data_IF_974178576451
#
_entry.id   IF_974178576451
#
_cell.length_a   1.000
_cell.length_b   1.000
_cell.length_c   1.000
_cell.angle_alpha   90.00
_cell.angle_beta   90.00
_cell.angle_gamma   90.00
#
_symmetry.space_group_name_H-M   'P 1'
#
loop_
_entity.id
_entity.type
_entity.pdbx_description
1 polymer ?
#
# COMPACT_ATOMS: atom_id res chain seq x y z
N UNK A 1 24.52 44.46 61.25
CA UNK A 1 24.72 42.84 60.53
C UNK A 1 23.79 42.42 60.75
N UNK A 2 23.27 42.67 59.20
CA UNK A 2 22.04 41.47 58.56
C UNK A 2 22.33 40.55 57.73
N UNK A 3 22.83 39.44 58.01
CA UNK A 3 22.74 38.59 56.58
C UNK A 3 21.70 38.10 55.69
N UNK A 4 22.05 38.32 54.63
CA UNK A 4 21.03 38.04 53.36
C UNK A 4 21.43 36.76 53.07
N UNK A 5 20.08 35.85 53.24
CA UNK A 5 20.03 34.33 52.89
C UNK A 5 19.85 34.25 51.23
N UNK A 6 21.02 33.84 50.12
CA UNK A 6 20.27 33.91 49.17
C UNK A 6 19.83 32.43 48.79
N UNK A 7 18.48 32.30 48.72
CA UNK A 7 17.86 31.02 48.19
C UNK A 7 18.05 30.17 46.84
N UNK A 8 18.82 30.01 46.43
CA UNK A 8 19.24 29.47 45.32
C UNK A 8 18.17 28.15 44.91
N UNK A 9 17.14 28.73 43.89
CA UNK A 9 16.36 27.49 43.63
C UNK A 9 16.04 26.94 41.86
N UNK A 10 16.42 25.78 42.34
CA UNK A 10 17.09 24.56 41.64
C UNK A 10 15.77 24.40 40.74
N UNK A 11 15.80 24.39 39.53
CA UNK A 11 14.34 24.15 38.98
C UNK A 11 14.79 22.76 38.12
N UNK A 12 13.90 21.80 38.56
CA UNK A 12 14.27 20.67 37.76
C UNK A 12 13.61 20.85 36.41
N UNK A 13 13.98 20.03 35.57
CA UNK A 13 13.23 20.06 34.63
C UNK A 13 13.34 18.68 34.38
N UNK A 14 11.73 17.91 34.48
CA UNK A 14 11.46 17.11 34.43
C UNK A 14 10.97 16.47 32.68
N UNK A 15 12.39 16.31 32.17
CA UNK A 15 11.70 15.88 30.46
C UNK A 15 11.03 14.50 31.09
N UNK A 16 9.97 13.97 30.09
CA UNK A 16 9.27 12.91 30.00
C UNK A 16 10.01 11.96 29.14
N UNK A 17 10.85 10.87 30.10
CA UNK A 17 11.65 9.82 29.61
C UNK A 17 10.31 8.85 28.59
N UNK A 18 10.28 8.73 27.51
CA UNK A 18 9.13 8.06 27.22
C UNK A 18 10.39 6.60 26.99
N UNK A 19 9.85 5.74 27.81
CA UNK A 19 9.91 4.27 28.00
C UNK A 19 9.57 3.84 26.18
N UNK A 20 10.45 3.51 25.77
CA UNK A 20 10.56 2.55 24.68
C UNK A 20 10.80 1.23 24.91
N UNK A 21 9.32 0.37 25.39
CA UNK A 21 9.34 -0.99 25.38
C UNK A 21 9.72 -1.93 24.23
N UNK A 22 10.64 -2.34 23.86
CA UNK A 22 11.38 -2.45 22.83
C UNK A 22 10.71 -4.19 23.53
N UNK A 23 9.30 -4.08 22.74
CA UNK A 23 9.16 -5.72 22.83
C UNK A 23 10.48 -6.85 22.06
N UNK A 24 11.06 -7.13 22.54
CA UNK A 24 12.26 -8.33 22.07
C UNK A 24 11.33 -9.54 21.60
N UNK A 25 10.09 -9.44 21.01
CA UNK A 25 9.71 -10.92 20.54
C UNK A 25 10.92 -12.01 19.86
N UNK A 26 10.90 -12.80 20.55
CA UNK A 26 11.57 -13.96 19.63
C UNK A 26 10.81 -14.38 18.59
N UNK A 27 10.80 -13.84 17.20
CA UNK A 27 10.69 -13.98 16.27
C UNK A 27 11.36 -14.92 15.42
N UNK A 28 11.05 -16.11 15.18
CA UNK A 28 11.54 -17.52 14.60
C UNK A 28 11.49 -16.44 13.72
N UNK A 29 12.90 -16.45 13.14
CA UNK A 29 12.98 -15.67 11.43
C UNK A 29 12.62 -17.26 10.36
N UNK A 30 12.15 -16.70 9.80
CA UNK A 30 11.36 -17.11 8.29
C UNK A 30 12.50 -17.21 7.40
N UNK A 31 13.67 -18.42 7.72
CA UNK A 31 14.36 -18.61 6.18
C UNK A 31 14.29 -18.94 5.44
N UNK A 32 14.89 -17.74 4.30
CA UNK A 32 14.32 -17.48 2.84
C UNK A 32 15.17 -18.49 2.23
N UNK A 33 14.77 -19.45 2.35
CA UNK A 33 15.88 -20.84 1.39
C UNK A 33 16.00 -20.33 -0.10
N UNK A 34 15.33 -19.47 -0.46
CA UNK A 34 15.60 -19.56 -1.52
C UNK A 34 16.09 -17.61 -2.22
N UNK A 35 16.66 -17.17 -1.59
CA UNK A 35 16.92 -16.32 -2.11
C UNK A 35 17.71 -15.73 -2.33
N UNK A 36 18.31 -14.80 -3.48
CA UNK A 36 19.29 -15.04 -4.25
C UNK A 36 19.93 -13.00 -3.23
N UNK A 37 21.30 -12.91 -3.13
CA UNK A 37 21.91 -11.78 -2.77
C UNK A 37 21.56 -10.25 -3.25
N UNK A 38 20.88 -9.47 -2.42
CA UNK A 38 20.81 -8.28 -2.77
C UNK A 38 18.59 -8.43 -3.28
N UNK A 39 18.33 -9.41 -3.69
CA UNK A 39 16.89 -9.54 -4.40
C UNK A 39 15.87 -8.97 -2.79
N UNK A 40 15.17 -8.32 -3.81
CA UNK A 40 14.31 -7.46 -2.72
C UNK A 40 12.52 -7.83 -3.50
N UNK A 41 11.40 -8.50 -3.03
CA UNK A 41 10.13 -9.25 -3.61
C UNK A 41 9.60 -7.74 -3.18
N UNK A 42 8.63 -7.36 -3.51
CA UNK A 42 7.48 -6.24 -3.78
C UNK A 42 5.80 -6.86 -3.84
N UNK A 43 5.46 -6.71 -3.43
CA UNK A 43 4.00 -6.89 -3.48
C UNK A 43 3.02 -5.52 -3.43
N UNK A 44 1.41 -5.52 -4.01
CA UNK A 44 0.77 -4.31 -4.07
C UNK A 44 -0.29 -5.15 -3.86
N UNK A 45 -1.21 -4.77 -3.10
CA UNK A 45 -2.71 -5.43 -3.09
C UNK A 45 -3.65 -4.17 -2.81
N UNK A 46 -4.45 -3.67 -3.37
CA UNK A 46 -5.96 -3.12 -3.01
C UNK A 46 -6.83 -3.87 -2.16
N UNK A 47 -7.22 -3.80 -1.03
CA UNK A 47 -7.66 -4.89 -0.36
C UNK A 47 -9.37 -4.72 -0.46
N UNK A 48 -9.90 -3.73 -1.17
CA UNK A 48 -11.15 -3.74 -1.34
C UNK A 48 -12.08 -3.27 -0.18
N UNK A 49 -11.55 -2.29 1.12
CA UNK A 49 -11.77 -1.52 1.88
C UNK A 49 -12.13 -2.90 3.70
N UNK A 50 -10.95 -2.62 3.66
CA UNK A 50 -10.69 -3.12 4.91
C UNK A 50 -10.64 -2.21 6.25
N UNK A 51 -12.26 -2.00 6.49
CA UNK A 51 -12.37 -1.69 7.17
C UNK A 51 -12.59 -1.79 8.97
N UNK A 52 -12.51 -0.73 9.84
CA UNK A 52 -13.03 -1.32 11.21
C UNK A 52 -14.52 -1.40 11.44
N UNK A 53 -14.28 -2.73 12.38
CA UNK A 53 -15.93 -3.49 12.55
C UNK A 53 -16.53 -2.57 13.60
N UNK A 54 -15.90 -1.74 14.44
CA UNK A 54 -16.01 -0.66 15.64
C UNK A 54 -17.36 0.33 15.03
N UNK A 55 -18.14 1.11 15.41
CA UNK A 55 -18.23 2.10 14.95
C UNK A 55 -17.10 3.58 16.09
N UNK A 56 -16.51 3.78 15.36
CA UNK A 56 -15.56 5.43 15.65
C UNK A 56 -16.46 6.58 15.50
N UNK A 57 -17.15 6.65 16.81
CA UNK A 57 -17.93 8.29 16.81
C UNK A 57 -17.48 9.34 17.12
N UNK A 58 -16.03 9.72 16.71
CA UNK A 58 -15.70 10.72 16.58
C UNK A 58 -14.85 11.71 15.73
N UNK A 59 -16.13 11.03 14.19
CA UNK A 59 -15.27 11.82 13.23
C UNK A 59 -15.54 10.89 11.82
N UNK A 60 -17.00 10.08 11.75
CA UNK A 60 -17.50 9.15 10.91
C UNK A 60 -16.97 10.08 9.54
N UNK A 61 -16.59 9.13 8.59
CA UNK A 61 -16.67 9.37 6.98
C UNK A 61 -17.42 8.50 6.42
N UNK A 62 -18.21 8.72 5.26
CA UNK A 62 -19.16 8.53 4.94
C UNK A 62 -19.13 6.75 4.74
N UNK A 63 -18.38 5.92 4.91
CA UNK A 63 -18.72 4.70 4.75
C UNK A 63 -18.38 3.85 6.22
N UNK A 64 -18.08 4.66 7.13
CA UNK A 64 -18.36 4.26 8.81
C UNK A 64 -19.62 3.50 8.69
N UNK A 65 -21.28 4.84 7.84
CA UNK A 65 -22.56 4.13 8.07
C UNK A 65 -22.61 2.84 7.37
N UNK A 66 -22.15 2.56 6.68
CA UNK A 66 -22.18 1.26 5.68
C UNK A 66 -21.17 -0.08 6.27
N UNK A 67 -20.07 0.72 6.62
CA UNK A 67 -19.05 -0.68 7.00
C UNK A 67 -18.73 -0.73 9.11
N UNK A 68 -19.66 -0.94 9.50
CA UNK A 68 -19.93 -1.18 11.01
C UNK A 68 -20.89 -2.43 10.79
N UNK A 69 -20.43 -2.94 12.48
CA UNK A 69 -21.25 -3.80 12.63
C UNK A 69 -22.95 -3.87 12.75
N UNK A 70 -23.45 -2.64 12.78
CA UNK A 70 -24.77 -2.13 12.64
C UNK A 70 -24.78 -1.50 11.43
N UNK A 71 -23.90 -1.08 10.85
CA UNK A 71 -24.09 -0.73 9.16
C UNK A 71 -24.85 -1.47 8.58
N UNK A 72 -25.44 -1.02 6.90
CA UNK A 72 -26.33 -2.01 6.00
C UNK A 72 -25.01 -2.85 5.48
N UNK A 73 -23.81 -3.04 5.92
CA UNK A 73 -22.97 -4.19 5.65
C UNK A 73 -22.50 -5.33 6.46
N UNK A 74 -23.01 -5.00 7.50
CA UNK A 74 -23.01 -5.81 8.80
C UNK A 74 -21.51 -5.99 9.05
N UNK A 75 -20.79 -5.18 9.16
CA UNK A 75 -18.72 -5.87 8.77
C UNK A 75 -18.49 -6.28 10.30
N UNK A 76 -19.19 -7.47 10.97
CA UNK A 76 -18.48 -7.61 12.49
C UNK A 76 -17.29 -7.86 12.49
N UNK A 77 -16.57 -7.86 13.85
CA UNK A 77 -15.48 -8.43 13.88
C UNK A 77 -15.32 -9.72 13.14
N UNK A 78 -16.16 -10.63 13.42
CA UNK A 78 -15.65 -11.54 12.36
C UNK A 78 -15.59 -11.91 11.31
N UNK A 79 -16.13 -10.95 10.45
CA UNK A 79 -16.07 -11.17 9.17
C UNK A 79 -14.82 -10.22 8.13
N UNK A 80 -14.42 -9.02 9.48
CA UNK A 80 -13.07 -8.84 9.39
C UNK A 80 -11.94 -9.73 9.60
N UNK A 81 -11.52 -10.31 10.79
CA UNK A 81 -11.30 -11.43 10.91
C UNK A 81 -10.99 -12.12 9.70
N UNK A 82 -11.81 -13.00 9.16
CA UNK A 82 -11.77 -13.73 8.18
C UNK A 82 -10.87 -13.48 7.03
N UNK A 83 -11.51 -11.92 6.45
CA UNK A 83 -10.61 -11.16 5.50
C UNK A 83 -9.36 -11.40 5.95
N UNK A 84 -9.12 -10.79 7.12
CA UNK A 84 -7.78 -10.39 7.94
C UNK A 84 -6.72 -12.21 7.32
N UNK A 85 -7.39 -13.36 8.21
CA UNK A 85 -6.74 -14.45 8.13
C UNK A 85 -6.41 -14.82 6.45
N UNK A 86 -7.87 -14.44 5.70
CA UNK A 86 -7.71 -14.53 3.85
C UNK A 86 -6.72 -14.10 3.31
N UNK A 87 -6.15 -12.51 3.61
CA UNK A 87 -4.82 -11.61 3.18
C UNK A 87 -3.97 -12.64 4.17
N UNK A 88 -3.34 -12.87 4.87
CA UNK A 88 -2.44 -13.55 5.59
C UNK A 88 -2.01 -14.91 4.86
N UNK A 89 -3.03 -15.78 4.29
CA UNK A 89 -3.01 -16.47 3.77
C UNK A 89 -2.63 -16.65 2.56
N UNK A 90 -2.74 -15.36 1.96
CA UNK A 90 -2.73 -14.89 0.90
C UNK A 90 -1.00 -14.59 0.86
N UNK A 91 -0.52 -14.14 1.77
CA UNK A 91 0.81 -13.28 1.71
C UNK A 91 2.08 -14.85 2.03
N UNK A 92 1.33 -15.87 2.38
CA UNK A 92 2.32 -16.78 2.89
C UNK A 92 1.82 -17.96 1.67
N UNK A 93 1.06 -17.81 0.95
CA UNK A 93 0.80 -18.29 -0.28
C UNK A 93 1.61 -17.38 -1.53
N UNK A 94 1.91 -16.12 -1.40
CA UNK A 94 2.50 -15.73 -2.22
C UNK A 94 4.34 -16.26 -1.83
N UNK A 95 4.53 -16.48 -1.03
CA UNK A 95 5.80 -16.84 -0.43
C UNK A 95 6.13 -18.55 -0.60
N UNK A 96 4.85 -18.81 -0.73
CA UNK A 96 5.23 -20.52 -1.16
C UNK A 96 5.61 -21.07 -2.74
N UNK A 97 5.52 -19.72 -2.80
CA UNK A 97 5.57 -19.62 -4.89
C UNK A 97 6.63 -18.76 -5.04
N UNK A 98 7.47 -17.70 -4.12
CA UNK A 98 8.18 -17.32 -4.58
C UNK A 98 9.59 -17.81 -4.13
N UNK A 99 9.77 -18.65 -2.60
CA UNK A 99 10.52 -19.01 -1.94
C UNK A 99 10.91 -17.98 -0.84
N UNK A 100 10.36 -16.81 -0.77
CA UNK A 100 10.56 -15.70 0.43
C UNK A 100 9.30 -14.76 0.30
N UNK A 101 9.05 -14.43 1.68
CA UNK A 101 8.02 -13.92 1.63
C UNK A 101 8.32 -12.28 1.11
N UNK A 102 7.57 -11.63 0.82
CA UNK A 102 7.45 -10.37 0.14
C UNK A 102 7.96 -9.79 1.31
N UNK A 103 9.51 -8.66 0.68
CA UNK A 103 9.97 -7.82 1.74
C UNK A 103 8.68 -6.54 1.88
N UNK A 104 7.95 -5.88 1.11
CA UNK A 104 7.40 -4.84 1.15
C UNK A 104 6.28 -5.07 0.48
N UNK A 105 4.89 -4.88 0.99
CA UNK A 105 3.56 -4.78 0.46
C UNK A 105 3.22 -3.73 0.89
N UNK A 106 2.78 -2.99 -0.31
CA UNK A 106 1.88 -1.85 -0.56
C UNK A 106 0.57 -2.31 -0.18
N UNK A 107 -0.31 -1.51 -0.09
CA UNK A 107 -1.44 -1.66 0.35
C UNK A 107 -2.63 -0.36 0.27
N UNK A 108 -3.74 -0.74 -0.30
CA UNK A 108 -4.46 -0.08 -0.37
C UNK A 108 -6.16 -0.01 0.06
N UNK A 109 -7.14 1.01 -0.05
CA UNK A 109 -8.11 0.77 0.97
C UNK A 109 -8.04 -0.26 2.07
N UNK A 110 -7.04 0.80 3.08
CA UNK A 110 -7.45 0.09 4.16
C UNK A 110 -7.96 1.77 5.25
N UNK A 111 -8.72 1.36 6.03
CA UNK A 111 -9.66 2.61 6.99
C UNK A 111 -8.53 3.05 7.81
N UNK A 112 -7.67 2.75 9.27
CA UNK A 112 -6.92 2.88 9.77
C UNK A 112 -6.17 2.30 9.93
N UNK A 113 -4.62 2.79 10.88
CA UNK A 113 -3.53 2.01 11.26
C UNK A 113 -4.12 0.66 12.55
N UNK A 114 -5.17 0.87 13.13
CA UNK A 114 -5.82 -0.29 14.06
C UNK A 114 -6.45 -1.65 12.86
N UNK A 115 -6.98 -1.17 11.94
CA UNK A 115 -7.27 -2.52 10.87
C UNK A 115 -6.01 -3.28 10.93
N UNK A 116 -4.60 -2.88 10.02
CA UNK A 116 -3.16 -2.84 10.10
C UNK A 116 -2.89 -4.13 10.90
N UNK A 117 -2.72 -3.08 12.30
CA UNK A 117 -2.11 -4.11 13.70
C UNK A 117 -2.95 -5.16 13.98
N UNK A 118 -4.54 -5.11 13.67
CA UNK A 118 -5.16 -6.48 14.03
C UNK A 118 -4.95 -7.78 13.08
N UNK A 119 -4.91 -7.16 11.35
CA UNK A 119 -4.38 -7.80 10.40
C UNK A 119 -2.79 -8.75 10.72
N UNK A 120 -1.71 -8.00 11.17
CA UNK A 120 -0.36 -8.55 11.90
C UNK A 120 -0.68 -9.04 13.41
N UNK A 121 -1.03 -9.00 14.28
CA UNK A 121 -1.62 -9.60 15.30
C UNK A 121 -2.45 -10.66 15.56
N UNK A 122 -3.57 -10.65 14.91
CA UNK A 122 -4.77 -11.68 15.13
C UNK A 122 -4.77 -12.79 13.67
N UNK A 123 -3.60 -12.57 13.03
CA UNK A 123 -3.10 -13.36 11.98
C UNK A 123 -2.04 -14.35 11.97
N UNK A 124 -1.88 -15.51 11.07
CA UNK A 124 -0.52 -15.91 11.46
C UNK A 124 1.23 -14.93 11.21
N UNK A 125 0.64 -13.86 10.91
CA UNK A 125 1.45 -13.04 10.30
C UNK A 125 2.05 -12.41 11.62
N UNK A 126 1.59 -12.74 13.25
CA UNK A 126 2.34 -12.20 14.31
C UNK A 126 3.60 -12.87 14.17
N UNK A 127 3.76 -14.25 13.40
CA UNK A 127 5.45 -15.03 13.85
C UNK A 127 6.21 -14.09 12.49
N UNK A 128 5.38 -13.07 11.60
CA UNK A 128 6.80 -12.28 10.90
C UNK A 128 7.31 -11.17 11.71
N UNK A 129 8.39 -10.74 11.32
CA UNK A 129 8.92 -9.35 11.57
C UNK A 129 8.25 -7.94 10.60
N UNK A 130 7.65 -8.28 10.28
CA UNK A 130 6.46 -7.12 9.56
C UNK A 130 6.33 -5.53 10.53
N UNK A 131 6.59 -4.76 9.93
CA UNK A 131 6.26 -3.04 10.08
C UNK A 131 5.49 -2.35 8.94
N UNK A 132 4.59 -1.30 10.16
CA UNK A 132 3.70 -0.78 9.27
C UNK A 132 4.34 0.59 9.27
N UNK A 133 3.93 1.18 7.98
CA UNK A 133 3.84 2.63 7.30
C UNK A 133 2.88 3.12 7.43
N UNK A 134 2.20 4.18 8.26
CA UNK A 134 0.55 4.60 7.51
C UNK A 134 0.41 6.09 8.01
N UNK A 135 -0.12 6.93 7.33
CA UNK A 135 -0.39 7.95 7.20
C UNK A 135 -2.37 8.36 7.10
N UNK A 136 -3.15 8.77 8.16
CA UNK A 136 -4.42 8.90 7.17
C UNK A 136 -4.33 10.41 6.86
N UNK A 137 -5.52 10.25 5.74
CA UNK A 137 -5.03 10.99 4.74
C UNK A 137 -6.96 11.48 4.37
N UNK A 138 -6.79 12.74 3.64
CA UNK A 138 -8.24 13.44 3.89
C UNK A 138 -9.28 12.89 2.59
N UNK A 139 -9.36 11.61 2.67
CA UNK A 139 -10.31 10.86 1.79
C UNK A 139 -11.57 11.02 2.41
N UNK A 140 -12.66 11.73 1.84
CA UNK A 140 -13.83 11.49 2.38
C UNK A 140 -14.60 10.04 2.53
N UNK A 141 -13.88 8.84 2.08
CA UNK A 141 -14.30 7.57 2.43
C UNK A 141 -13.81 7.02 3.45
N UNK A 142 -12.91 7.55 3.65
CA UNK A 142 -11.98 7.29 4.93
C UNK A 142 -10.83 5.79 4.98
N UNK A 143 -10.45 5.89 3.46
CA UNK A 143 -9.50 4.93 3.02
C UNK A 143 -8.37 5.65 2.72
N UNK A 144 -7.44 4.80 3.32
CA UNK A 144 -6.18 5.29 3.11
C UNK A 144 -5.30 4.21 2.54
N UNK A 145 -3.64 4.66 1.78
CA UNK A 145 -2.79 3.50 1.08
C UNK A 145 -2.28 2.87 2.55
N UNK A 146 -1.07 1.90 2.60
CA UNK A 146 -0.13 1.55 3.56
C UNK A 146 0.83 0.74 2.75
N UNK A 147 2.10 0.80 4.05
CA UNK A 147 2.83 -0.43 3.21
C UNK A 147 3.42 -0.89 4.84
N UNK A 148 3.39 -2.11 4.56
CA UNK A 148 4.36 -3.61 5.40
C UNK A 148 5.78 -3.75 4.97
N UNK A 149 6.68 -3.61 5.57
CA UNK A 149 8.19 -4.09 5.61
C UNK A 149 8.23 -4.81 6.21
N UNK A 150 9.69 -5.60 6.14
CA UNK A 150 10.56 -6.77 7.11
C UNK A 150 11.32 -5.91 7.68
N UNK A 151 11.38 -5.84 9.02
CA UNK A 151 12.11 -4.79 9.56
C UNK A 151 13.62 -5.83 9.52
N UNK A 152 14.02 -6.89 9.40
CA UNK A 152 15.00 -7.81 9.30
C UNK A 152 15.69 -7.50 8.14
N UNK A 153 15.35 -6.96 7.15
CA UNK A 153 15.37 -6.65 5.41
C UNK A 153 15.87 -5.29 5.32
N UNK A 154 14.99 -4.25 6.00
CA UNK A 154 15.20 -3.05 5.34
C UNK A 154 14.80 -2.00 6.45
N UNK A 155 16.06 -1.20 6.51
CA UNK A 155 15.54 -0.10 7.50
C UNK A 155 15.01 1.19 7.30
N UNK A 156 14.08 1.16 8.00
CA UNK A 156 13.20 2.44 7.66
C UNK A 156 13.73 3.82 8.22
N UNK A 157 14.48 4.51 6.90
CA UNK A 157 15.21 6.21 7.24
C UNK A 157 14.22 7.06 7.05
N UNK A 158 12.36 7.36 6.26
CA UNK A 158 11.90 8.16 6.24
C UNK A 158 10.76 7.88 6.17
N UNK A 159 9.59 8.07 6.24
CA UNK A 159 8.19 8.42 5.67
C UNK A 159 7.91 9.62 5.81
N UNK A 160 6.88 9.97 5.25
CA UNK A 160 5.60 10.21 5.22
C UNK A 160 4.58 10.79 4.29
N UNK A 161 3.25 11.56 4.47
CA UNK A 161 2.53 11.28 3.52
C UNK A 161 2.43 13.04 2.08
N UNK A 162 2.05 12.70 1.00
CA UNK A 162 2.33 13.57 0.67
C UNK A 162 0.92 14.03 -0.33
N UNK A 163 0.51 14.93 0.10
CA UNK A 163 -0.57 15.68 0.11
C UNK A 163 -1.22 15.87 -1.99
N UNK A 164 -2.05 15.37 -2.72
CA UNK A 164 -2.28 14.99 -3.86
C UNK A 164 -3.33 16.81 -4.47
N UNK A 165 -4.10 16.76 -3.59
CA UNK A 165 -5.48 17.62 -4.08
C UNK A 165 -5.16 18.89 -3.60
N UNK A 166 -4.55 19.31 -2.76
CA UNK A 166 -4.35 20.76 -1.83
C UNK A 166 -4.02 21.96 -2.75
N UNK A 167 -3.00 21.15 -3.90
CA UNK A 167 -2.64 22.45 -4.68
C UNK A 167 -3.48 22.56 -5.85
N UNK A 168 -4.25 22.04 -6.49
CA UNK A 168 -5.30 22.33 -7.13
C UNK A 168 -6.08 23.24 -7.11
N UNK A 169 -6.79 23.66 -8.50
CA UNK A 169 -7.74 25.01 -8.42
C UNK A 169 -8.75 23.81 -9.31
N UNK A 170 -10.48 23.71 -8.93
CA UNK A 170 -10.36 23.62 -7.55
C UNK A 170 -9.41 22.76 -6.53
N UNK A 171 -9.29 22.89 -5.15
CA UNK A 171 -8.76 21.76 -4.41
C UNK A 171 -9.91 20.55 -4.29
N UNK A 172 -9.53 19.39 -4.17
CA UNK A 172 -9.86 17.97 -3.90
C UNK A 172 -9.57 17.50 -2.84
N UNK A 173 -10.09 16.45 -2.22
CA UNK A 173 -9.73 15.86 -1.15
C UNK A 173 -9.81 14.38 -2.01
N UNK A 174 -8.59 13.25 -1.51
CA UNK A 174 -8.54 12.11 -2.13
C UNK A 174 -7.57 11.61 -1.13
N UNK A 175 -6.61 10.62 -1.50
CA UNK A 175 -5.92 9.89 -0.33
C UNK A 175 -4.74 10.13 -1.10
N UNK A 176 -3.02 10.70 0.26
CA UNK A 176 -2.35 11.07 -0.12
C UNK A 176 -1.41 9.77 -0.64
N UNK A 177 -0.18 10.60 -1.22
CA UNK A 177 0.63 9.16 -1.99
C UNK A 177 1.52 9.06 -0.64
N UNK A 178 1.83 7.60 -0.05
CA UNK A 178 3.14 7.33 1.09
C UNK A 178 3.99 6.91 0.36
N UNK A 179 4.91 7.94 0.71
CA UNK A 179 6.46 7.65 0.81
C UNK A 179 7.39 7.09 2.01
N UNK A 180 7.91 6.08 1.59
CA UNK A 180 9.03 5.78 2.44
C UNK A 180 10.04 5.37 2.25
N UNK A 181 11.10 5.96 2.46
CA UNK A 181 12.28 5.56 1.81
C UNK A 181 13.46 4.68 3.17
N UNK A 182 13.94 3.74 2.56
CA UNK A 182 14.52 2.64 3.37
C UNK A 182 16.63 2.13 2.73
N UNK A 183 16.88 1.76 3.50
CA UNK A 183 18.72 1.54 3.92
C UNK A 183 18.55 -0.17 3.49
N UNK A 184 18.84 -0.65 2.64
CA UNK A 184 19.38 -2.15 2.43
C UNK A 184 20.87 -2.97 3.47
N UNK A 185 20.62 -3.67 4.01
CA UNK A 185 22.02 -4.16 4.54
C UNK A 185 23.13 -4.24 3.76
N UNK A 186 23.35 -3.87 2.54
CA UNK A 186 23.99 -3.72 1.61
C UNK A 186 24.92 -2.35 1.49
N UNK A 187 23.74 -1.29 1.73
CA UNK A 187 23.62 -0.05 1.94
C UNK A 187 23.21 0.78 1.13
N UNK A 188 22.51 0.31 0.26
CA UNK A 188 21.81 0.70 -0.72
C UNK A 188 20.61 1.41 -0.46
N UNK A 189 20.13 2.61 -0.61
CA UNK A 189 19.07 3.15 -0.59
C UNK A 189 17.68 3.03 -1.55
N UNK A 190 16.77 2.72 -0.76
CA UNK A 190 14.95 2.56 -1.93
C UNK A 190 14.00 2.75 -1.55
N UNK A 191 13.17 3.79 -2.55
CA UNK A 191 11.94 4.49 -1.92
C UNK A 191 10.87 3.81 -2.35
N UNK A 192 9.42 3.54 -1.70
CA UNK A 192 8.30 3.12 -2.03
C UNK A 192 7.36 4.07 -2.29
N UNK A 193 7.05 4.38 -3.02
CA UNK A 193 5.85 5.19 -3.35
C UNK A 193 4.22 4.79 -3.72
N UNK A 194 3.78 4.75 -2.72
CA UNK A 194 2.43 3.96 -2.73
C UNK A 194 1.17 4.79 -3.08
N UNK A 195 0.56 4.02 -4.04
CA UNK A 195 -0.41 5.16 -4.37
C UNK A 195 -1.97 4.86 -4.72
N UNK A 196 -2.99 5.27 -4.83
CA UNK A 196 -4.66 4.93 -4.66
C UNK A 196 -5.01 6.25 -5.57
N UNK A 197 -5.31 6.36 -7.09
CA UNK A 197 -5.68 7.60 -7.94
C UNK A 197 -7.38 7.25 -7.50
N UNK A 198 -7.72 8.29 -7.78
CA UNK A 198 -9.25 8.97 -7.91
C UNK A 198 -9.96 7.62 -9.25
N UNK A 199 -11.23 7.05 -8.54
CA UNK A 199 -11.60 6.35 -9.22
C UNK A 199 -12.49 7.00 -10.57
N UNK A 200 -12.67 6.47 -11.72
CA UNK A 200 -13.29 6.74 -12.88
C UNK A 200 -14.78 7.20 -12.62
N UNK A 201 -15.20 6.65 -11.19
CA UNK A 201 -16.59 6.18 -11.22
C UNK A 201 -16.71 7.81 -10.55
N UNK A 202 -18.17 8.37 -11.29
CA UNK A 202 -18.74 9.63 -11.06
C UNK A 202 -17.92 10.59 -12.43
N UNK A 203 -17.52 10.45 -13.50
CA UNK A 203 -17.87 11.00 -14.68
C UNK A 203 -16.66 12.27 -14.53
N UNK A 204 -16.07 13.00 -14.02
CA UNK A 204 -15.35 14.19 -14.42
C UNK A 204 -14.20 13.96 -12.79
N UNK A 205 -13.28 12.56 -12.98
CA UNK A 205 -12.64 12.41 -12.56
C UNK A 205 -10.77 12.20 -13.08
N UNK A 206 -11.21 12.56 -14.60
CA UNK A 206 -9.49 12.51 -15.46
C UNK A 206 -8.64 13.54 -15.14
N UNK A 207 -9.16 14.83 -14.87
CA UNK A 207 -8.42 15.74 -14.29
C UNK A 207 -7.99 15.56 -12.82
N UNK A 208 -8.22 14.67 -12.17
CA UNK A 208 -8.06 14.66 -10.96
C UNK A 208 -7.11 13.15 -10.47
N UNK A 209 -6.87 12.29 -11.38
CA UNK A 209 -5.74 11.60 -11.71
C UNK A 209 -4.54 12.04 -12.51
N UNK A 210 -4.95 12.78 -13.30
CA UNK A 210 -3.62 13.55 -13.97
C UNK A 210 -3.07 14.30 -12.55
N UNK A 211 -3.50 15.16 -11.81
CA UNK A 211 -2.91 16.08 -10.76
C UNK A 211 -2.20 15.10 -9.85
N UNK A 212 -3.10 13.20 -10.02
CA UNK A 212 -1.81 12.82 -9.06
C UNK A 212 -0.90 12.08 -9.65
N UNK A 213 -1.32 11.94 -10.78
CA UNK A 213 -0.07 11.56 -11.53
C UNK A 213 1.19 13.05 -11.63
N UNK A 214 1.29 13.62 -12.02
CA UNK A 214 1.97 15.49 -11.90
C UNK A 214 2.14 15.46 -10.44
N UNK A 215 1.28 15.18 -9.23
CA UNK A 215 1.90 15.02 -8.35
C UNK A 215 2.89 14.24 -7.79
N UNK A 216 2.87 12.95 -8.42
CA UNK A 216 3.96 11.67 -8.32
C UNK A 216 5.06 11.80 -8.95
N UNK A 217 5.10 12.58 -10.28
CA UNK A 217 6.25 13.22 -10.88
C UNK A 217 7.05 13.67 -10.10
N UNK A 218 6.48 15.17 -9.76
CA UNK A 218 7.13 16.12 -8.85
C UNK A 218 7.89 15.35 -7.61
N UNK A 219 7.28 14.50 -7.44
CA UNK A 219 8.39 13.54 -5.95
C UNK A 219 9.04 12.73 -6.87
N UNK A 220 9.04 12.21 -7.75
CA UNK A 220 9.98 11.30 -8.04
C UNK A 220 11.46 11.72 -8.20
N UNK A 221 11.00 12.97 -9.11
CA UNK A 221 11.99 14.29 -9.77
C UNK A 221 13.01 14.63 -8.92
N UNK A 222 12.16 15.56 -7.38
CA UNK A 222 13.30 15.69 -6.18
C UNK A 222 13.34 14.59 -5.69
N UNK A 223 13.22 13.54 -5.16
CA UNK A 223 14.20 12.49 -4.67
C UNK A 223 14.91 12.07 -5.68
N UNK A 224 14.90 12.28 -7.06
CA UNK A 224 16.22 11.50 -8.11
C UNK A 224 17.48 13.21 -7.94
N UNK A 225 17.26 13.95 -8.47
CA UNK A 225 17.64 15.22 -7.92
C UNK A 225 18.42 15.20 -6.74
N UNK A 226 17.60 14.70 -5.33
CA UNK A 226 18.21 14.49 -3.96
C UNK A 226 19.10 13.30 -4.28
N UNK A 227 19.62 12.36 -5.35
CA UNK A 227 21.15 11.41 -5.59
C UNK A 227 19.70 10.13 -4.98
N UNK A 228 18.66 9.97 -4.48
CA UNK A 228 18.03 8.75 -4.49
C UNK A 228 17.35 8.27 -6.00
N UNK A 229 18.21 7.38 -6.61
CA UNK A 229 17.77 6.77 -7.65
C UNK A 229 16.92 5.61 -7.74
N UNK A 230 17.19 4.31 -6.45
CA UNK A 230 16.34 3.79 -6.53
C UNK A 230 14.80 3.81 -6.18
N UNK A 231 14.21 3.65 -6.62
CA UNK A 231 12.50 4.03 -6.89
C UNK A 231 11.60 3.14 -7.21
N UNK A 232 10.49 3.10 -6.47
CA UNK A 232 9.09 2.08 -6.86
C UNK A 232 8.09 2.44 -6.51
N UNK A 233 7.52 3.08 -7.66
CA UNK A 233 6.00 3.39 -7.29
C UNK A 233 4.74 2.40 -7.57
N UNK A 234 3.81 2.39 -6.30
CA UNK A 234 2.98 1.14 -6.64
C UNK A 234 1.30 1.45 -6.59
N UNK A 235 0.60 0.84 -6.70
CA UNK A 235 -0.71 1.28 -6.87
C UNK A 235 -1.79 1.50 -7.41
N UNK A 236 -2.69 1.23 -7.23
CA UNK A 236 -4.15 1.41 -7.90
C UNK A 236 -4.23 2.75 -8.25
N UNK A 237 -3.96 2.49 -9.96
CA UNK A 237 -3.95 3.95 -10.65
C UNK A 237 -4.96 4.15 -11.35
N UNK A 238 -6.21 3.50 -10.94
CA UNK A 238 -7.88 3.49 -11.61
C UNK A 238 -7.60 3.74 -13.20
N UNK A 239 -6.71 3.68 -13.86
CA UNK A 239 -6.71 3.60 -15.48
C UNK A 239 -6.04 2.56 -15.70
N UNK A 240 -6.15 2.62 -17.18
CA UNK A 240 -5.40 1.27 -17.77
C UNK A 240 -4.24 1.91 -18.51
N UNK A 241 -2.85 0.77 -18.40
CA UNK A 241 -1.07 1.61 -18.57
C UNK A 241 -1.12 2.38 -20.06
N UNK A 242 -2.72 1.69 -21.20
CA UNK A 242 -2.23 2.78 -22.06
C UNK A 242 -2.97 4.17 -22.54
N UNK A 243 -3.47 4.64 -21.09
CA UNK A 243 -3.81 5.80 -20.88
C UNK A 243 -2.81 6.95 -21.37
N UNK A 244 -2.60 7.87 -22.64
CA UNK A 244 -1.66 8.51 -22.41
C UNK A 244 -1.34 9.55 -21.43
N UNK A 245 -2.09 9.80 -20.67
CA UNK A 245 -1.79 10.39 -18.91
C UNK A 245 -0.14 10.01 -18.85
N UNK A 246 -0.38 8.43 -18.35
CA UNK A 246 0.77 7.81 -18.25
C UNK A 246 2.28 8.33 -18.65
N UNK A 247 2.31 9.25 -19.85
CA UNK A 247 3.26 9.65 -20.37
C UNK A 247 4.10 10.65 -19.27
N UNK A 248 3.01 11.53 -18.72
CA UNK A 248 3.84 12.52 -17.53
C UNK A 248 4.58 11.47 -16.67
N UNK A 249 4.64 10.38 -16.10
CA UNK A 249 5.66 9.54 -15.58
C UNK A 249 6.54 8.74 -16.50
N UNK A 250 6.39 8.87 -17.65
CA UNK A 250 7.45 7.90 -18.63
C UNK A 250 8.13 8.61 -19.78
N UNK A 251 7.62 9.42 -20.30
CA UNK A 251 7.39 10.37 -21.59
C UNK A 251 8.94 12.21 -20.59
N UNK A 252 9.57 12.60 -21.29
CA UNK A 252 9.80 13.73 -21.69
C UNK A 252 10.85 14.56 -20.67
N UNK A 253 10.88 13.69 -19.98
CA UNK A 253 12.26 14.10 -18.75
C UNK A 253 13.30 13.46 -18.31
N UNK A 254 14.60 14.14 -17.67
CA UNK A 254 15.49 14.13 -17.38
C UNK A 254 15.70 11.91 -16.89
N UNK A 255 14.18 11.83 -15.86
CA UNK A 255 14.38 10.38 -15.07
C UNK A 255 12.95 9.82 -15.59
N UNK A 256 13.04 9.03 -16.46
CA UNK A 256 12.02 8.83 -17.07
C UNK A 256 11.20 7.01 -16.22
N UNK A 257 10.38 7.17 -16.07
CA UNK A 257 10.01 6.04 -14.93
C UNK A 257 9.66 4.50 -15.91
N UNK A 258 9.97 3.56 -15.67
CA UNK A 258 9.25 2.49 -16.43
C UNK A 258 7.99 1.67 -16.16
N UNK A 259 7.21 2.02 -16.93
CA UNK A 259 5.77 1.01 -16.85
C UNK A 259 5.89 -0.26 -16.70
N UNK A 260 5.98 -1.20 -15.71
CA UNK A 260 5.91 -2.56 -16.18
C UNK A 260 4.80 -3.11 -16.26
N UNK A 261 3.83 -2.75 -16.03
CA UNK A 261 1.97 -3.01 -16.55
C UNK A 261 2.31 -3.60 -18.12
N UNK A 262 2.66 -2.26 -18.60
CA UNK A 262 2.27 -2.42 -20.35
C UNK A 262 2.40 -4.29 -20.66
N UNK A 263 3.49 -4.63 -20.84
CA UNK A 263 3.54 -5.67 -21.49
C UNK A 263 2.98 -6.64 -20.87
N UNK A 264 2.04 -6.90 -19.92
CA UNK A 264 0.58 -7.70 -19.48
C UNK A 264 -0.60 -6.92 -20.03
N UNK A 265 -0.79 -6.20 -19.93
CA UNK A 265 -1.94 -5.82 -20.62
C UNK A 265 -1.95 -5.85 -22.19
N UNK A 266 -1.03 -5.56 -22.92
CA UNK A 266 -0.95 -6.08 -23.96
C UNK A 266 -1.35 -7.31 -24.78
N UNK A 267 -0.82 -8.42 -23.79
CA UNK A 267 -1.26 -9.69 -23.49
C UNK A 267 -2.54 -9.93 -23.16
N UNK A 268 -3.58 -9.12 -22.90
CA UNK A 268 -4.96 -9.25 -22.02
C UNK A 268 -5.02 -9.71 -20.76
N UNK A 269 -3.85 -9.47 -19.79
CA UNK A 269 -3.70 -9.81 -18.26
C UNK A 269 -4.36 -8.33 -17.84
N UNK A 270 -4.60 -8.66 -16.92
CA UNK A 270 -5.64 -7.50 -15.70
C UNK A 270 -5.47 -8.30 -14.27
N UNK A 271 -5.66 -6.91 -13.37
CA UNK A 271 -5.63 -6.81 -12.11
C UNK A 271 -7.15 -6.97 -11.70
N UNK A 272 -8.21 -6.63 -12.00
CA UNK A 272 -9.77 -6.42 -11.97
C UNK A 272 -10.42 -7.10 -13.13
N UNK A 273 -11.49 -7.80 -13.08
CA UNK A 273 -12.15 -7.95 -14.15
C UNK A 273 -13.81 -7.15 -14.16
N UNK A 274 -13.93 -6.37 -14.86
CA UNK A 274 -14.96 -5.46 -15.23
C UNK A 274 -15.75 -6.37 -16.45
N UNK A 275 -17.19 -6.27 -16.22
CA UNK A 275 -18.11 -6.92 -17.98
C UNK A 275 -17.10 -7.84 -18.41
N UNK A 276 -16.67 -8.60 -17.65
CA UNK A 276 -16.04 -10.35 -18.51
C UNK A 276 -15.07 -9.58 -18.89
N UNK A 277 -14.37 -8.29 -19.00
CA UNK A 277 -12.75 -8.18 -19.58
C UNK A 277 -11.78 -7.70 -18.58
N UNK A 278 -10.72 -8.15 -18.44
CA UNK A 278 -9.71 -7.80 -17.63
C UNK A 278 -8.95 -6.61 -18.03
N UNK A 279 -8.80 -5.95 -16.72
CA UNK A 279 -8.30 -4.08 -16.61
C UNK A 279 -7.16 -4.62 -16.00
N UNK A 280 -6.09 -3.97 -16.59
CA UNK A 280 -5.08 -3.27 -15.61
C UNK A 280 -5.01 -2.03 -14.83
N UNK A 281 -5.47 -2.10 -14.10
CA UNK A 281 -5.26 -0.91 -13.23
C UNK A 281 -4.01 -0.65 -11.92
N UNK A 282 -4.05 -1.64 -11.33
CA UNK A 282 -2.70 -2.06 -10.37
C UNK A 282 -1.65 -1.91 -11.04
N UNK A 283 -0.40 -1.30 -11.03
CA UNK A 283 0.94 -0.83 -11.59
C UNK A 283 2.17 -1.08 -10.94
N UNK A 284 3.06 -1.60 -11.33
CA UNK A 284 4.23 -1.23 -10.86
C UNK A 284 4.93 0.03 -11.82
N UNK A 285 5.48 1.14 -11.31
CA UNK A 285 6.32 2.12 -12.25
C UNK A 285 8.18 2.00 -11.42
N UNK A 286 9.13 1.97 -11.95
CA UNK A 286 10.22 1.84 -11.52
C UNK A 286 11.54 3.10 -12.16
N UNK A 287 12.37 3.09 -11.70
CA UNK A 287 13.22 4.19 -12.34
C UNK A 287 14.01 3.17 -12.87
N UNK A 288 14.67 3.72 -13.85
CA UNK A 288 16.07 3.33 -14.66
C UNK A 288 16.78 2.32 -13.75
N UNK A 289 17.17 2.77 -12.64
CA UNK A 289 18.34 2.14 -11.98
C UNK A 289 17.78 1.13 -11.48
N UNK A 290 16.83 1.04 -11.29
CA UNK A 290 16.29 -0.14 -10.66
C UNK A 290 15.95 -1.33 -11.92
N UNK A 291 16.18 -0.90 -12.87
CA UNK A 291 16.10 -2.14 -14.11
C UNK A 291 17.33 -1.86 -15.25
N UNK A 292 18.34 -1.42 -14.52
CA UNK A 292 20.17 -1.67 -14.65
C UNK A 292 20.37 -2.94 -14.72
N UNK A 293 21.26 -3.21 -16.10
CA UNK A 293 22.17 -4.43 -16.34
C UNK A 293 20.94 -5.06 -17.30
N UNK A 294 20.04 -4.23 -18.32
CA UNK A 294 19.73 -5.06 -19.42
C UNK A 294 17.90 -5.74 -19.17
N UNK A 295 18.26 -6.19 -17.54
CA UNK A 295 17.17 -6.87 -17.46
C UNK A 295 16.10 -5.95 -16.36
N UNK A 296 15.07 -5.48 -17.17
CA UNK A 296 14.16 -5.02 -16.71
C UNK A 296 12.86 -6.16 -15.78
N UNK A 297 13.21 -5.68 -14.85
CA UNK A 297 12.02 -6.77 -13.43
C UNK A 297 10.64 -6.86 -14.12
N UNK A 298 10.69 -8.17 -13.79
CA UNK A 298 9.26 -9.15 -14.54
C UNK A 298 7.98 -8.30 -13.23
N UNK A 299 7.28 -7.83 -14.39
CA UNK A 299 5.78 -7.29 -13.01
C UNK A 299 5.12 -8.79 -13.18
N UNK A 300 4.18 -9.38 -12.61
CA UNK A 300 3.19 -10.53 -11.77
C UNK A 300 2.01 -10.48 -11.71
N UNK A 301 1.03 -10.36 -12.04
CA UNK A 301 -0.62 -10.69 -11.70
C UNK A 301 -0.63 -11.96 -10.75
N UNK A 302 -1.00 -11.71 -9.57
CA UNK A 302 -1.31 -13.34 -9.04
C UNK A 302 -2.63 -13.58 -9.05
N UNK A 303 -3.17 -14.68 -9.51
CA UNK A 303 -4.53 -15.53 -9.76
C UNK A 303 -4.24 -16.33 -8.36
N UNK A 304 -4.85 -16.08 -7.42
CA UNK A 304 -4.69 -16.92 -6.09
C UNK A 304 -5.76 -17.74 -6.20
N UNK A 305 -5.72 -19.15 -6.25
CA UNK A 305 -6.99 -19.76 -6.29
C UNK A 305 -8.18 -19.69 -5.34
N UNK A 306 -7.63 -19.99 -4.29
CA UNK A 306 -8.81 -19.22 -3.15
C UNK A 306 -9.25 -18.09 -3.18
N UNK A 307 -9.11 -17.06 -3.85
CA UNK A 307 -9.51 -15.41 -4.16
C UNK A 307 -9.80 -15.80 -5.50
N UNK A 308 -10.32 -17.24 -5.77
CA UNK A 308 -11.11 -16.91 -7.57
C UNK A 308 -12.28 -17.09 -7.57
N UNK A 309 -13.12 -16.74 -7.82
CA UNK A 309 -14.55 -17.42 -8.25
C UNK A 309 -15.46 -17.58 -9.57
N UNK A 310 -15.97 -18.56 -10.24
CA UNK A 310 -16.27 -18.31 -11.11
C UNK A 310 -17.28 -17.13 -11.88
N UNK A 311 -17.33 -16.63 -12.64
CA UNK A 311 -17.98 -15.20 -13.08
C UNK A 311 -19.85 -15.69 -14.01
N UNK A 312 -20.54 -15.66 -13.32
CA UNK A 312 -21.36 -15.96 -13.32
C UNK A 312 -22.46 -15.47 -14.30
N UNK A 313 -21.97 -14.17 -14.76
CA UNK A 313 -22.42 -12.81 -15.76
C UNK A 313 -21.72 -13.31 -17.14
N UNK A 314 -20.12 -13.68 -17.07
CA UNK A 314 -19.21 -13.91 -18.14
C UNK A 314 -18.71 -15.11 -18.11
N UNK A 315 -18.10 -15.62 -19.04
CA UNK A 315 -17.34 -17.05 -19.20
C UNK A 315 -15.71 -16.84 -18.26
N UNK A 316 -15.16 -17.61 -17.83
CA UNK A 316 -14.20 -17.76 -16.78
C UNK A 316 -14.69 -17.59 -15.46
N UNK A 317 -13.15 -16.35 -14.73
CA UNK A 317 -13.43 -16.51 -13.70
C UNK A 317 -13.32 -15.58 -13.02
N UNK A 318 -12.96 -14.33 -11.75
CA UNK A 318 -13.18 -12.94 -11.36
C UNK A 318 -12.64 -13.85 -9.70
N UNK A 319 -11.82 -12.21 -9.52
CA UNK A 319 -11.89 -12.03 -8.07
C UNK A 319 -12.98 -11.94 -7.08
N UNK A 320 -12.89 -12.63 -6.06
CA UNK A 320 -13.97 -13.07 -4.97
C UNK A 320 -14.05 -11.73 -4.22
N UNK A 321 -14.69 -11.15 -4.08
CA UNK A 321 -15.43 -9.74 -3.45
C UNK A 321 -15.28 -10.18 -2.38
N UNK A 322 -15.33 -9.34 -1.43
CA UNK A 322 -16.15 -9.39 0.10
C UNK A 322 -18.00 -8.90 0.27
N UNK A 323 -18.02 -8.28 -0.81
CA UNK A 323 -19.47 -8.60 -1.32
C UNK A 323 -20.04 -8.36 -2.49
N UNK A 324 -21.10 -8.50 -2.45
CA UNK A 324 -21.94 -8.20 -3.94
C UNK A 324 -23.63 -7.67 -3.95
N UNK A 325 -23.04 -6.34 -4.32
CA UNK A 325 -24.05 -5.47 -3.47
C UNK A 325 -23.93 -5.15 -2.07
N UNK A 326 -25.68 -5.59 -1.52
CA UNK A 326 -25.48 -5.85 0.48
C UNK A 326 -24.62 -6.79 0.50
N UNK A 327 -24.60 -8.38 -0.46
CA UNK A 327 -25.06 -9.32 0.04
C UNK A 327 -23.05 -9.82 0.44
N UNK A 328 -22.69 -10.15 1.84
CA UNK A 328 -21.66 -10.80 2.13
C UNK A 328 -21.35 -11.85 1.59
N UNK A 329 -19.72 -12.25 0.70
CA UNK A 329 -19.47 -13.57 -0.08
C UNK A 329 -18.07 -14.04 0.28
N UNK A 330 -17.81 -13.34 1.61
CA UNK A 330 -17.24 -13.86 2.02
C UNK A 330 -15.42 -14.18 1.23
N UNK A 331 -15.35 -12.80 0.28
CA UNK A 331 -14.13 -13.04 -0.34
C UNK A 331 -12.91 -11.87 0.10
N UNK A 332 -12.00 -11.43 -0.73
CA UNK A 332 -10.90 -10.47 0.23
C UNK A 332 -10.96 -8.84 -0.59
N UNK A 333 -11.13 -9.25 -2.25
CA UNK A 333 -10.90 -7.70 -3.23
C UNK A 333 -11.28 -8.37 -4.63
N UNK A 334 -12.03 -7.34 -5.28
CA UNK A 334 -11.88 -7.76 -6.34
C UNK A 334 -10.82 -7.14 -7.37
N UNK A 335 -9.70 -7.22 -6.43
CA UNK A 335 -8.23 -6.94 -7.38
C UNK A 335 -7.29 -8.01 -7.18
N UNK A 336 -7.05 -8.55 -8.10
CA UNK A 336 -5.96 -10.05 -7.62
C UNK A 336 -4.37 -9.01 -7.72
N UNK A 337 -3.47 -9.31 -6.34
CA UNK A 337 -2.01 -8.81 -6.06
C UNK A 337 -1.41 -8.76 -7.37
N UNK A 338 -0.86 -7.93 -7.25
CA UNK A 338 0.87 -7.54 -8.27
C UNK A 338 1.96 -8.05 -7.60
N UNK A 339 3.18 -8.31 -8.15
CA UNK A 339 3.96 -8.92 -7.72
C UNK A 339 5.77 -8.15 -8.31
N UNK A 340 6.77 -8.00 -7.84
CA UNK A 340 7.90 -7.60 -8.75
C UNK A 340 8.89 -8.39 -7.47
N UNK A 341 9.90 -8.95 -8.32
CA UNK A 341 11.06 -8.84 -7.82
C UNK A 341 11.97 -8.03 -8.24
N UNK A 342 13.34 -7.51 -7.75
CA UNK A 342 14.04 -6.52 -7.82
C UNK A 342 15.56 -6.20 -7.07
#
# INVERSE_FOLDING_TARGET
MKRTLIILSAILLLLPVYCIYGYHGLGTHFQDAGREEGQTLVMFWNLENLFDWRRDTLGGNESEAEFSSFGKKHWTKRRFLAKCNAIAKSIFWVKDKEGILPDVIGIAEVENRFVLERLLRETPLYKTDYRIVHFDSPDPRGIDVALLYRSSRLELIQAKPIAVGGGTDPPFRTRDILLARFQKPDGDSLAFLVNHHPSKYGGRTGGRREAALIRLREVTDSLQDAGLMNMVAMGDFNDTPENPAFGILTEGYSHPLINLALPLASRGEGTIRYSGKWEMIDMFFVSESVAQGGNIPEMRVLRIPFLMTRDNAHSGEKPLRTYTGPRYVGGVSDHCPIVLRI
#
